data_IF_608232348115
#
_entry.id   IF_608232348115
#
_cell.length_a   1.000
_cell.length_b   1.000
_cell.length_c   1.000
_cell.angle_alpha   90.00
_cell.angle_beta   90.00
_cell.angle_gamma   90.00
#
_symmetry.space_group_name_H-M   'P 1'
#
loop_
_entity.id
_entity.type
_entity.pdbx_description
1 polymer ?
#
# COMPACT_ATOMS: atom_id res chain seq x y z
N UNK A 1 13.58 12.15 39.52
CA UNK A 1 14.66 12.21 37.77
C UNK A 1 13.53 10.99 37.08
N UNK A 2 13.16 11.81 36.09
CA UNK A 2 12.75 11.18 34.83
C UNK A 2 12.84 10.26 34.33
N UNK A 3 12.40 9.14 34.15
CA UNK A 3 12.54 8.27 32.89
C UNK A 3 12.06 8.95 31.70
N UNK A 4 13.55 9.62 30.65
CA UNK A 4 12.58 9.81 29.76
C UNK A 4 12.52 8.49 28.56
N UNK A 5 11.56 8.41 27.73
CA UNK A 5 11.00 7.52 26.99
C UNK A 5 12.21 7.35 25.67
N UNK A 6 12.77 5.95 26.01
CA UNK A 6 13.64 5.93 24.59
C UNK A 6 13.39 6.66 23.27
N UNK A 7 14.39 7.03 22.81
CA UNK A 7 14.02 7.81 21.45
C UNK A 7 13.54 7.90 20.67
N UNK A 8 11.95 8.34 20.48
CA UNK A 8 11.43 7.91 19.14
C UNK A 8 12.25 8.07 17.93
N UNK A 9 12.18 6.74 17.28
CA UNK A 9 12.21 7.16 15.76
C UNK A 9 11.60 7.52 15.15
N UNK A 10 11.16 9.03 15.51
CA UNK A 10 9.78 9.17 14.91
C UNK A 10 9.73 10.73 14.45
N UNK A 11 9.49 10.39 12.99
CA UNK A 11 9.36 12.19 12.36
C UNK A 11 8.44 13.12 12.51
N UNK A 12 9.45 14.13 13.47
CA UNK A 12 8.95 15.65 13.73
C UNK A 12 7.58 15.64 14.79
N UNK A 13 7.21 16.49 15.35
CA UNK A 13 5.90 17.05 16.34
C UNK A 13 4.89 16.75 15.71
N UNK A 14 4.33 15.34 16.12
CA UNK A 14 2.82 15.42 15.75
C UNK A 14 1.47 16.27 16.10
N UNK A 15 1.13 16.45 15.71
CA UNK A 15 -0.12 17.14 15.94
C UNK A 15 -1.14 16.63 17.89
N UNK A 16 -1.73 17.21 18.37
CA UNK A 16 -2.20 16.36 20.16
C UNK A 16 -3.37 15.09 19.69
N UNK A 17 -3.33 14.33 19.81
CA UNK A 17 -4.12 13.22 20.10
C UNK A 17 -4.29 12.20 18.84
N UNK A 18 -2.83 12.62 17.84
CA UNK A 18 -2.36 11.85 16.90
C UNK A 18 -1.11 10.72 17.68
N UNK A 19 -1.41 9.56 17.04
CA UNK A 19 -0.87 8.67 17.04
C UNK A 19 0.45 7.83 16.37
N UNK A 20 1.53 8.36 16.18
CA UNK A 20 2.30 6.86 15.27
C UNK A 20 2.19 5.75 15.90
N UNK A 21 1.75 4.67 14.26
CA UNK A 21 1.57 3.36 14.53
C UNK A 21 2.67 2.63 13.58
N UNK A 22 3.78 3.09 13.01
CA UNK A 22 4.68 3.15 12.45
C UNK A 22 5.16 1.38 12.84
N UNK A 23 5.32 1.21 14.28
CA UNK A 23 6.05 0.04 14.71
C UNK A 23 4.91 -0.57 14.59
N UNK A 24 4.02 -0.83 14.65
CA UNK A 24 2.80 -2.31 14.66
C UNK A 24 2.59 -2.09 12.83
N UNK A 25 2.47 -1.40 12.33
CA UNK A 25 1.80 -1.03 11.03
C UNK A 25 2.98 -0.18 9.73
N UNK A 26 3.77 -0.57 9.79
CA UNK A 26 5.07 0.23 8.87
C UNK A 26 4.30 0.70 7.74
N UNK A 27 3.33 0.64 7.17
CA UNK A 27 3.35 0.44 5.63
C UNK A 27 2.28 2.52 5.75
N UNK A 28 2.92 3.04 5.06
CA UNK A 28 2.82 4.62 5.26
C UNK A 28 2.75 5.25 3.93
N UNK A 29 2.43 4.55 2.59
CA UNK A 29 2.48 5.13 0.84
C UNK A 29 1.80 4.02 0.65
N UNK A 30 1.02 4.31 -0.31
CA UNK A 30 0.29 3.56 -1.70
C UNK A 30 -0.15 4.46 -3.04
N UNK A 31 0.32 3.73 -3.66
CA UNK A 31 0.23 4.21 -5.09
C UNK A 31 -0.83 3.51 -6.03
N UNK A 32 -2.31 4.54 -6.18
CA UNK A 32 -3.11 3.59 -6.68
C UNK A 32 -3.37 3.94 -8.60
N UNK A 33 -4.10 2.73 -9.13
CA UNK A 33 -3.62 2.81 -10.56
C UNK A 33 -5.23 2.00 -10.69
N UNK A 34 -5.82 2.16 -12.14
CA UNK A 34 -6.86 1.50 -13.36
C UNK A 34 -6.49 0.30 -14.03
N UNK A 35 -7.02 -0.92 -13.73
CA UNK A 35 -6.88 -1.87 -14.77
C UNK A 35 -8.78 -2.00 -15.50
N UNK A 36 -8.54 -1.75 -16.66
CA UNK A 36 -9.86 -2.80 -17.78
C UNK A 36 -9.94 -4.35 -16.62
N UNK A 37 -11.40 -4.21 -16.97
CA UNK A 37 -11.99 -5.48 -16.52
C UNK A 37 -11.48 -6.28 -18.08
N UNK A 38 -11.69 -8.04 -17.72
CA UNK A 38 -11.48 -9.04 -18.28
C UNK A 38 -13.03 -8.88 -19.34
N UNK A 39 -12.95 -8.23 -20.79
CA UNK A 39 -14.24 -7.92 -21.57
C UNK A 39 -15.01 -9.68 -21.79
N UNK A 40 -14.68 -10.78 -21.69
CA UNK A 40 -14.84 -12.11 -21.63
C UNK A 40 -15.28 -12.28 -20.16
N UNK A 41 -15.02 -11.58 -18.91
CA UNK A 41 -14.99 -12.22 -17.58
C UNK A 41 -16.04 -11.63 -16.98
N UNK A 42 -16.77 -12.22 -16.20
CA UNK A 42 -17.44 -11.73 -14.88
C UNK A 42 -17.01 -11.18 -13.69
N UNK A 43 -17.88 -9.79 -13.27
CA UNK A 43 -17.15 -8.97 -12.15
C UNK A 43 -16.93 -10.04 -11.03
N UNK A 44 -15.90 -10.19 -10.46
CA UNK A 44 -15.74 -10.93 -9.26
C UNK A 44 -16.63 -10.51 -7.91
N UNK A 45 -16.94 -10.69 -6.85
CA UNK A 45 -17.86 -10.02 -6.02
C UNK A 45 -16.92 -10.01 -5.06
N UNK A 46 -15.99 -9.48 -4.54
CA UNK A 46 -15.14 -9.40 -3.58
C UNK A 46 -14.10 -8.86 -3.80
N UNK A 47 -13.34 -8.12 -2.91
CA UNK A 47 -11.96 -7.15 -2.90
C UNK A 47 -10.68 -8.55 -2.76
N UNK A 48 -9.75 -8.58 -3.83
CA UNK A 48 -8.24 -9.24 -4.03
C UNK A 48 -7.28 -7.95 -2.54
N UNK A 49 -6.91 -8.99 -1.81
CA UNK A 49 -5.77 -8.23 -1.29
C UNK A 49 -4.62 -9.14 -1.16
N UNK A 50 -3.63 -8.86 -2.19
CA UNK A 50 -2.53 -10.03 -2.31
C UNK A 50 -1.39 -9.53 -1.74
N UNK A 51 -0.68 -10.57 -0.87
CA UNK A 51 0.47 -9.95 -0.65
C UNK A 51 1.52 -9.73 -1.19
N UNK A 52 2.65 -8.72 -1.25
CA UNK A 52 3.65 -8.64 -1.97
C UNK A 52 5.00 -8.44 -1.07
N UNK A 53 5.86 -7.77 -1.62
CA UNK A 53 7.06 -8.29 -1.08
C UNK A 53 7.56 -7.31 0.12
N UNK A 54 6.87 -5.99 0.12
CA UNK A 54 7.11 -4.87 1.10
C UNK A 54 6.04 -3.98 1.25
N UNK A 55 4.94 -5.19 1.41
CA UNK A 55 3.28 -4.86 1.59
C UNK A 55 2.31 -5.37 0.89
N UNK A 56 0.99 -4.75 0.40
CA UNK A 56 0.53 -5.66 0.00
C UNK A 56 -0.82 -4.66 -1.38
N UNK A 57 -1.27 -5.17 -2.71
CA UNK A 57 -1.62 -5.19 -3.51
C UNK A 57 -3.49 -5.36 -3.08
N UNK A 58 -4.21 -4.26 -3.12
CA UNK A 58 -5.53 -3.99 -3.87
C UNK A 58 -6.75 -4.33 -4.93
N UNK A 59 -7.37 -5.28 -5.42
CA UNK A 59 -7.96 -5.32 -6.20
C UNK A 59 -9.38 -5.40 -5.99
N UNK A 60 -10.19 -4.21 -6.26
CA UNK A 60 -11.56 -3.87 -6.32
C UNK A 60 -12.44 -3.38 -7.20
N UNK A 61 -12.93 -4.41 -7.55
CA UNK A 61 -13.79 -4.82 -8.78
C UNK A 61 -15.33 -3.35 -8.64
N UNK A 62 -15.14 -2.48 -9.63
CA UNK A 62 -16.42 -1.62 -9.74
C UNK A 62 -16.99 -2.24 -11.04
N UNK A 63 -18.01 -1.06 -11.27
CA UNK A 63 -19.20 -1.28 -12.53
C UNK A 63 -18.46 -1.54 -13.82
N UNK A 64 -17.62 -0.55 -14.09
CA UNK A 64 -16.40 -0.36 -15.57
C UNK A 64 -15.26 -0.59 -15.48
N UNK A 65 -14.37 -0.85 -14.51
CA UNK A 65 -13.25 -1.12 -13.79
C UNK A 65 -12.76 -1.50 -12.74
N UNK A 66 -11.62 -1.92 -12.56
CA UNK A 66 -10.95 -2.18 -11.33
C UNK A 66 -9.68 -0.93 -10.29
N UNK A 67 -10.54 -0.86 -9.35
CA UNK A 67 -9.66 0.55 -8.94
C UNK A 67 -8.79 -0.78 -8.16
N UNK A 68 -7.39 -0.39 -8.70
CA UNK A 68 -6.02 -1.18 -7.52
C UNK A 68 -5.15 -0.41 -7.10
N UNK A 69 -4.33 -0.90 -6.28
CA UNK A 69 -3.39 -0.04 -5.93
C UNK A 69 -2.31 -0.84 -4.96
N UNK A 70 -0.94 -0.41 -4.55
CA UNK A 70 -0.13 -1.32 -3.47
C UNK A 70 0.01 -0.34 -2.67
N UNK A 71 -0.24 -0.70 -1.27
CA UNK A 71 0.07 -0.27 0.02
C UNK A 71 1.64 -0.73 0.46
N UNK A 72 2.68 0.55 0.48
CA UNK A 72 3.75 -0.45 1.08
C UNK A 72 4.38 0.55 2.18
N UNK A 73 5.39 0.50 2.58
CA UNK A 73 6.42 1.11 3.65
C UNK A 73 7.70 1.78 3.13
N UNK A 74 7.84 3.04 3.12
CA UNK A 74 9.32 4.11 2.25
C UNK A 74 10.74 2.92 3.16
N UNK A 75 10.22 2.01 4.24
CA UNK A 75 11.57 2.17 4.93
C UNK A 75 12.11 0.46 3.88
N UNK A 76 11.40 -0.03 3.17
CA UNK A 76 11.76 -1.14 2.47
C UNK A 76 11.85 -0.93 1.11
N UNK A 77 10.97 0.02 0.62
CA UNK A 77 10.52 -0.03 -0.62
C UNK A 77 10.46 1.49 -1.42
N UNK A 78 11.14 1.73 -2.67
CA UNK A 78 11.10 2.88 -3.21
C UNK A 78 9.83 3.13 -3.95
N UNK A 79 9.33 4.12 -4.84
CA UNK A 79 8.10 4.06 -4.78
C UNK A 79 8.90 3.97 -6.92
N UNK A 80 9.51 4.11 -7.30
CA UNK A 80 10.41 3.67 -8.08
C UNK A 80 10.37 2.14 -8.28
N UNK A 81 10.74 1.72 -7.22
CA UNK A 81 10.69 -0.13 -6.85
C UNK A 81 9.31 -0.79 -6.91
N UNK A 82 8.63 -0.04 -6.23
CA UNK A 82 7.56 -0.40 -6.03
C UNK A 82 6.36 -0.27 -7.31
N UNK A 83 7.03 0.71 -8.01
CA UNK A 83 6.26 0.40 -9.56
C UNK A 83 6.63 -0.64 -10.82
N UNK A 84 8.26 -1.37 -10.51
CA UNK A 84 8.45 -2.57 -10.98
C UNK A 84 7.82 -3.27 -10.63
N UNK A 85 7.67 -3.77 -9.07
CA UNK A 85 6.60 -4.68 -8.39
C UNK A 85 5.57 -5.14 -8.55
N UNK A 86 5.52 -4.03 -8.90
CA UNK A 86 3.46 -4.26 -9.40
C UNK A 86 3.37 -4.56 -11.08
N UNK A 87 4.34 -4.11 -11.73
CA UNK A 87 4.65 -4.20 -13.12
C UNK A 87 5.14 -5.88 -13.54
N UNK A 88 5.58 -6.25 -12.46
CA UNK A 88 6.55 -7.37 -13.00
C UNK A 88 5.27 -8.65 -11.83
N UNK A 89 4.13 -8.44 -11.22
CA UNK A 89 3.18 -9.04 -10.47
C UNK A 89 1.93 -8.50 -11.57
N UNK A 90 1.94 -8.14 -12.25
CA UNK A 90 0.70 -8.14 -13.34
C UNK A 90 1.22 -9.05 -14.78
N UNK A 91 2.37 -8.73 -15.32
CA UNK A 91 2.92 -8.34 -16.72
C UNK A 91 2.74 -7.14 -17.10
N UNK A 92 2.54 -6.18 -16.79
CA UNK A 92 2.04 -5.05 -17.56
C UNK A 92 2.23 -3.74 -17.31
N UNK A 93 2.98 -3.01 -17.62
CA UNK A 93 2.94 -1.50 -16.95
C UNK A 93 1.27 -0.72 -16.53
N UNK A 94 1.64 -0.37 -15.33
CA UNK A 94 0.55 0.74 -15.03
C UNK A 94 0.77 2.14 -14.78
#
# INVERSE_FOLDING_TARGET
PLCLPPPCIGRGQLPLGVRDRILVLPVNRAMSFWLPHDPDGDIPPYTLARAMGSGWMWQIPTQTRMGCGYVYSDLFLTPEEAQSEVKDALGRSI
#
